data_IF_400157126789
#
_entry.id   IF_400157126789
#
_cell.length_a   1.000
_cell.length_b   1.000
_cell.length_c   1.000
_cell.angle_alpha   90.00
_cell.angle_beta   90.00
_cell.angle_gamma   90.00
#
_symmetry.space_group_name_H-M   'P 1'
#
loop_
_entity.id
_entity.type
_entity.pdbx_description
1 polymer ?
#
# COMPACT_ATOMS: atom_id res chain seq x y z
N UNK A 1 9.97 -31.35 -16.23
CA UNK A 1 9.47 -30.12 -15.67
C UNK A 1 10.33 -29.31 -15.66
N UNK A 2 10.61 -27.60 -16.25
CA UNK A 2 11.76 -26.95 -15.64
C UNK A 2 10.80 -26.09 -15.10
N UNK A 3 11.44 -26.07 -13.33
CA UNK A 3 10.82 -25.14 -12.70
C UNK A 3 11.63 -23.79 -13.08
N UNK A 4 10.17 -22.74 -13.26
CA UNK A 4 10.34 -21.49 -13.69
C UNK A 4 11.05 -20.77 -12.40
N UNK A 5 12.28 -20.46 -12.13
CA UNK A 5 13.19 -19.63 -11.46
C UNK A 5 12.46 -18.77 -10.66
N UNK A 6 11.96 -18.54 -9.58
CA UNK A 6 11.35 -17.47 -9.11
C UNK A 6 12.43 -16.93 -8.33
N UNK A 7 12.23 -15.48 -9.06
CA UNK A 7 13.33 -14.46 -8.38
C UNK A 7 12.54 -13.33 -7.41
N UNK A 8 13.25 -12.85 -6.68
CA UNK A 8 12.85 -11.99 -5.72
C UNK A 8 14.10 -10.77 -6.15
N UNK A 9 12.99 -9.72 -5.78
CA UNK A 9 13.27 -8.24 -6.33
C UNK A 9 13.71 -7.05 -4.92
N UNK A 10 14.70 -7.05 -4.84
CA UNK A 10 14.96 -5.76 -3.67
C UNK A 10 15.29 -4.59 -4.71
N UNK A 11 14.17 -3.26 -4.38
CA UNK A 11 14.49 -1.98 -5.03
C UNK A 11 14.43 -1.38 -3.77
N UNK A 12 15.78 -0.59 -3.98
CA UNK A 12 15.85 0.74 -2.76
C UNK A 12 15.18 1.94 -3.99
N UNK A 13 14.25 2.43 -3.76
CA UNK A 13 13.80 3.58 -4.83
C UNK A 13 13.42 4.60 -3.24
N UNK A 14 13.59 5.55 -4.34
CA UNK A 14 12.85 7.09 -3.70
C UNK A 14 11.49 6.04 -3.13
N UNK A 15 10.83 7.32 -2.16
CA UNK A 15 9.52 6.81 -1.92
C UNK A 15 8.88 7.67 -3.27
N UNK A 16 8.40 6.83 -4.09
CA UNK A 16 7.17 7.82 -5.15
C UNK A 16 6.68 9.14 -4.15
N UNK A 17 6.90 9.97 -4.98
CA UNK A 17 6.01 11.28 -4.44
C UNK A 17 4.62 10.79 -4.95
N UNK A 18 4.00 9.73 -4.27
CA UNK A 18 2.44 9.48 -3.95
C UNK A 18 1.96 10.64 -3.64
N UNK A 19 0.69 11.03 -4.04
CA UNK A 19 -0.17 12.27 -3.78
C UNK A 19 -0.30 12.27 -2.42
N UNK A 20 0.71 12.14 -1.35
CA UNK A 20 0.61 12.97 0.11
C UNK A 20 0.11 13.71 0.41
N UNK A 21 -0.87 14.59 -0.35
CA UNK A 21 -1.79 15.48 -0.27
C UNK A 21 -2.75 15.56 1.21
N UNK A 22 -3.18 14.37 1.39
CA UNK A 22 -3.61 13.79 2.49
C UNK A 22 -3.50 13.60 3.83
N UNK A 23 -2.09 12.93 3.77
CA UNK A 23 -1.07 12.40 5.07
C UNK A 23 -0.47 13.40 5.19
N UNK A 24 -0.76 14.08 6.86
CA UNK A 24 0.32 15.20 7.25
C UNK A 24 1.53 15.21 6.43
N UNK A 25 2.11 16.28 6.45
CA UNK A 25 3.04 16.26 5.64
C UNK A 25 4.27 15.31 5.63
N UNK A 26 4.88 14.80 4.41
CA UNK A 26 5.53 14.23 3.96
C UNK A 26 6.61 14.15 5.25
N UNK A 27 6.93 13.10 6.54
CA UNK A 27 8.05 13.72 7.67
C UNK A 27 9.41 14.21 7.23
N UNK A 28 9.86 15.11 6.84
CA UNK A 28 10.90 15.64 5.79
C UNK A 28 12.25 15.10 5.97
N UNK A 29 11.86 14.07 4.24
CA UNK A 29 12.82 13.52 3.85
C UNK A 29 12.91 12.65 4.64
N UNK A 30 12.46 11.68 5.75
CA UNK A 30 13.60 10.61 6.65
C UNK A 30 13.02 9.31 5.37
N UNK A 31 14.60 9.36 4.91
CA UNK A 31 14.64 7.77 4.10
C UNK A 31 14.24 6.51 4.91
N UNK A 32 13.14 6.02 3.93
CA UNK A 32 12.66 4.90 4.21
C UNK A 32 12.87 3.57 3.43
N UNK A 33 13.13 2.53 3.71
CA UNK A 33 13.45 1.42 3.19
C UNK A 33 11.82 1.11 2.68
N UNK A 34 11.75 1.35 1.08
CA UNK A 34 10.96 0.71 0.50
C UNK A 34 10.97 -1.15 0.09
N UNK A 35 10.32 -1.84 0.57
CA UNK A 35 10.19 -3.41 -0.15
C UNK A 35 9.10 -3.42 -1.47
N UNK A 36 10.01 -4.06 -2.31
CA UNK A 36 8.71 -3.86 -3.61
C UNK A 36 9.29 -5.40 -4.35
N UNK A 37 8.08 -5.93 -4.10
CA UNK A 37 8.25 -7.54 -4.85
C UNK A 37 7.31 -7.73 -5.68
N UNK A 38 7.88 -8.10 -7.47
CA UNK A 38 7.40 -8.30 -8.73
C UNK A 38 8.01 -9.14 -9.21
N UNK A 39 7.00 -10.10 -9.78
CA UNK A 39 7.91 -11.04 -10.94
C UNK A 39 8.40 -10.47 -12.03
N UNK A 40 9.52 -10.64 -12.55
CA UNK A 40 10.42 -10.59 -13.69
C UNK A 40 10.68 -11.50 -14.37
N UNK A 41 10.10 -10.79 -15.50
CA UNK A 41 10.35 -12.15 -16.43
C UNK A 41 12.01 -11.75 -17.19
N UNK A 42 12.88 -12.40 -16.65
CA UNK A 42 14.28 -12.37 -16.85
C UNK A 42 14.50 -13.01 -18.13
N UNK A 43 14.31 -11.94 -19.51
CA UNK A 43 14.88 -12.43 -21.04
C UNK A 43 16.07 -12.75 -20.64
N UNK A 44 16.15 -14.24 -21.37
CA UNK A 44 17.90 -14.97 -20.99
C UNK A 44 19.40 -14.03 -21.69
N UNK A 45 19.44 -13.27 -20.92
CA UNK A 45 20.40 -12.07 -21.02
C UNK A 45 21.62 -12.53 -20.14
N UNK A 46 22.66 -13.31 -20.76
CA UNK A 46 23.93 -13.31 -20.31
C UNK A 46 24.30 -14.00 -19.02
N UNK A 47 24.44 -15.07 -17.80
CA UNK A 47 24.80 -15.46 -17.16
C UNK A 47 25.74 -15.38 -15.81
N UNK A 48 26.42 -14.38 -16.03
CA UNK A 48 27.95 -14.15 -15.48
C UNK A 48 27.36 -12.84 -14.56
N UNK A 49 28.12 -12.84 -13.51
CA UNK A 49 28.64 -12.41 -12.39
C UNK A 49 27.71 -12.30 -10.89
N UNK A 50 27.29 -13.46 -10.32
CA UNK A 50 26.77 -13.64 -9.67
C UNK A 50 28.08 -13.28 -8.23
N UNK A 51 27.44 -12.72 -7.48
CA UNK A 51 28.42 -12.21 -6.01
C UNK A 51 27.72 -13.17 -4.88
N UNK A 52 28.29 -14.14 -3.89
CA UNK A 52 27.64 -14.74 -2.97
C UNK A 52 27.52 -13.32 -1.50
N UNK A 53 26.65 -13.15 -1.20
CA UNK A 53 26.15 -12.12 0.03
C UNK A 53 25.75 -12.78 1.07
N UNK A 54 27.08 -12.39 1.93
CA UNK A 54 26.40 -13.60 3.21
C UNK A 54 25.98 -12.24 4.36
N UNK A 55 25.17 -12.15 4.67
CA UNK A 55 24.43 -11.53 6.04
C UNK A 55 24.16 -12.56 7.48
N UNK A 56 24.45 -12.43 8.27
CA UNK A 56 23.94 -13.36 9.60
C UNK A 56 24.89 -14.79 8.81
N UNK A 57 23.76 -15.68 9.28
CA UNK A 57 24.05 -17.17 8.98
C UNK A 57 22.96 -17.36 7.53
N UNK A 58 22.95 -16.19 6.23
CA UNK A 58 22.33 -16.48 5.27
C UNK A 58 23.01 -16.24 4.21
N UNK A 59 23.53 -17.51 3.04
CA UNK A 59 24.16 -17.31 2.01
C UNK A 59 23.07 -16.95 1.06
N UNK A 60 23.71 -16.04 0.18
CA UNK A 60 22.81 -15.85 -1.09
C UNK A 60 23.40 -15.46 -2.54
N UNK A 61 23.54 -16.40 -3.16
CA UNK A 61 24.10 -15.41 -4.61
C UNK A 61 23.07 -14.47 -4.86
N UNK A 62 23.82 -13.23 -5.32
CA UNK A 62 22.99 -12.18 -5.58
C UNK A 62 23.45 -11.29 -6.45
N UNK A 63 23.09 -10.72 -7.29
CA UNK A 63 24.02 -9.66 -8.41
C UNK A 63 22.80 -8.30 -8.56
N UNK A 64 23.60 -7.09 -8.32
CA UNK A 64 23.13 -5.84 -8.50
C UNK A 64 22.78 -5.78 -10.08
N UNK A 65 21.68 -5.20 -10.85
CA UNK A 65 21.18 -4.99 -11.89
C UNK A 65 20.75 -3.52 -11.92
N UNK A 66 20.41 -2.88 -13.12
CA UNK A 66 19.75 -1.69 -13.05
C UNK A 66 18.36 -1.81 -13.82
N UNK A 67 17.20 -0.97 -13.40
CA UNK A 67 15.91 -0.74 -13.71
C UNK A 67 16.60 0.06 -14.89
N UNK A 68 16.00 -0.64 -16.50
CA UNK A 68 16.65 0.33 -17.67
C UNK A 68 16.25 1.29 -17.67
N UNK A 69 14.82 1.83 -17.63
CA UNK A 69 14.22 2.60 -17.70
C UNK A 69 14.45 3.95 -16.55
N UNK A 70 14.44 3.64 -15.20
CA UNK A 70 14.31 4.53 -13.68
C UNK A 70 15.96 4.38 -13.52
N UNK A 71 16.78 3.64 -13.84
CA UNK A 71 18.26 3.87 -13.26
C UNK A 71 18.38 3.34 -11.48
N UNK A 72 17.13 2.58 -10.98
CA UNK A 72 17.18 2.25 -9.94
C UNK A 72 17.98 1.05 -9.80
N UNK A 73 18.62 1.04 -8.71
CA UNK A 73 19.38 -0.23 -8.27
C UNK A 73 18.57 -1.04 -7.79
N UNK A 74 19.01 -2.68 -8.53
CA UNK A 74 17.60 -3.40 -8.16
C UNK A 74 19.04 -5.06 -7.63
N UNK A 75 18.69 -5.51 -6.46
CA UNK A 75 19.01 -6.62 -6.19
C UNK A 75 18.73 -8.04 -6.20
N UNK A 76 19.15 -8.65 -7.34
CA UNK A 76 18.36 -10.12 -7.65
C UNK A 76 19.39 -11.41 -6.94
N UNK A 77 18.71 -12.13 -6.23
CA UNK A 77 19.05 -13.35 -5.74
C UNK A 77 18.50 -14.36 -5.96
N UNK A 78 19.14 -15.17 -6.06
CA UNK A 78 19.05 -16.59 -6.61
C UNK A 78 18.43 -17.61 -4.95
N UNK A 79 17.06 -18.00 -4.81
CA UNK A 79 16.58 -19.00 -4.13
C UNK A 79 15.47 -19.48 -3.80
N UNK A 80 15.58 -20.62 -4.01
CA UNK A 80 15.02 -21.92 -3.85
C UNK A 80 14.05 -22.10 -2.92
N UNK A 81 14.02 -21.92 -1.59
CA UNK A 81 13.07 -22.29 -0.77
C UNK A 81 12.41 -20.50 0.21
N UNK A 82 11.60 -20.58 0.38
CA UNK A 82 10.52 -19.14 0.70
C UNK A 82 11.00 -19.03 2.29
N UNK A 83 11.57 -19.95 3.14
CA UNK A 83 12.35 -19.67 4.30
C UNK A 83 13.53 -18.96 4.41
N UNK A 84 14.49 -19.33 3.56
CA UNK A 84 15.56 -18.46 3.20
C UNK A 84 15.00 -17.02 2.96
N UNK A 85 14.62 -16.64 1.61
CA UNK A 85 14.04 -15.69 1.26
C UNK A 85 14.02 -14.35 2.92
N UNK A 86 12.56 -14.93 3.00
CA UNK A 86 12.23 -14.56 4.17
C UNK A 86 13.19 -14.17 5.25
N UNK A 87 14.35 -14.96 5.52
CA UNK A 87 15.48 -14.83 6.14
C UNK A 87 16.45 -14.01 6.01
N UNK A 88 16.41 -13.67 4.78
CA UNK A 88 17.37 -12.65 3.71
C UNK A 88 17.14 -11.56 4.03
N UNK A 89 15.75 -11.06 3.24
CA UNK A 89 15.09 -9.96 3.49
C UNK A 89 14.84 -9.52 5.12
N UNK A 90 14.77 -9.56 5.94
CA UNK A 90 14.83 -9.44 7.56
C UNK A 90 15.99 -9.05 7.54
N UNK A 91 17.04 -9.74 7.17
CA UNK A 91 18.96 -9.57 7.47
C UNK A 91 18.89 -8.63 6.63
N UNK A 92 18.69 -8.07 5.14
CA UNK A 92 19.18 -6.95 4.31
C UNK A 92 18.34 -5.84 5.16
N UNK A 93 17.25 -5.93 5.46
CA UNK A 93 16.64 -4.31 6.28
C UNK A 93 16.99 -4.19 7.20
N UNK A 94 17.63 -5.27 8.34
CA UNK A 94 18.31 -4.93 9.67
C UNK A 94 19.54 -4.22 9.43
N UNK A 95 19.90 -4.69 8.55
CA UNK A 95 21.16 -4.04 7.77
C UNK A 95 21.26 -2.84 7.26
N UNK A 96 20.88 -2.98 6.57
CA UNK A 96 20.33 -1.73 5.76
C UNK A 96 19.93 -0.31 6.38
N UNK A 97 18.87 -0.76 7.80
CA UNK A 97 18.66 -0.10 8.45
C UNK A 97 20.50 0.77 9.37
N UNK A 98 20.84 0.06 9.78
CA UNK A 98 21.89 -0.18 10.65
C UNK A 98 23.36 1.13 9.71
N UNK A 99 23.10 0.65 8.50
CA UNK A 99 24.52 1.85 7.42
C UNK A 99 23.56 3.02 7.03
N UNK A 100 22.38 3.23 6.89
CA UNK A 100 21.74 3.97 6.46
C UNK A 100 21.13 4.94 7.58
N UNK A 101 21.18 4.31 8.98
CA UNK A 101 20.13 5.05 10.10
C UNK A 101 18.83 5.22 10.03
N UNK A 102 18.17 4.61 8.79
CA UNK A 102 16.97 4.70 8.42
C UNK A 102 15.72 3.88 10.32
N UNK A 103 14.55 4.46 9.88
CA UNK A 103 13.52 4.05 11.08
C UNK A 103 13.77 2.47 10.43
N UNK A 104 13.29 1.96 11.90
CA UNK A 104 12.94 0.60 11.94
C UNK A 104 11.96 -0.09 11.10
N UNK A 105 10.59 0.63 11.07
CA UNK A 105 9.46 0.82 10.18
C UNK A 105 9.36 -0.03 8.94
N UNK A 106 8.61 -0.94 7.96
CA UNK A 106 9.08 -1.39 6.61
C UNK A 106 8.02 -1.15 6.08
N UNK A 107 8.29 -0.47 4.61
CA UNK A 107 6.66 -0.44 4.02
C UNK A 107 7.01 -1.28 2.54
N UNK A 108 5.73 -1.49 2.27
CA UNK A 108 5.54 -3.18 1.12
C UNK A 108 5.24 -2.56 0.39
N UNK A 109 5.52 -2.82 -1.09
CA UNK A 109 4.63 -2.93 -2.14
C UNK A 109 4.72 -4.02 -3.01
N UNK A 110 3.66 -4.93 -2.84
CA UNK A 110 3.68 -6.03 -3.13
C UNK A 110 2.49 -6.70 -4.28
N UNK A 111 2.63 -7.54 -4.92
CA UNK A 111 1.83 -8.41 -5.61
C UNK A 111 1.46 -9.59 -4.14
N UNK A 112 0.30 -9.53 -3.38
CA UNK A 112 -0.25 -10.61 -2.91
C UNK A 112 0.29 -11.68 -2.41
N UNK A 113 0.30 -12.59 -3.94
CA UNK A 113 1.00 -13.52 -4.67
C UNK A 113 2.30 -13.61 -3.74
N UNK A 114 3.38 -12.59 -3.39
CA UNK A 114 4.80 -13.15 -2.21
C UNK A 114 4.51 -12.89 -0.85
N UNK A 115 3.54 -13.05 -0.41
CA UNK A 115 2.63 -12.50 0.82
C UNK A 115 3.40 -13.43 1.90
N UNK A 116 3.81 -14.95 1.45
CA UNK A 116 4.72 -15.40 1.92
C UNK A 116 6.28 -15.31 1.84
N UNK A 117 6.86 -14.51 0.93
CA UNK A 117 7.89 -14.33 1.24
C UNK A 117 8.60 -12.71 1.93
N UNK A 118 7.93 -12.06 2.53
CA UNK A 118 7.79 -11.09 3.49
C UNK A 118 8.67 -10.92 4.18
N UNK A 119 9.78 -9.98 4.65
CA UNK A 119 10.00 -10.30 5.74
C UNK A 119 9.34 -10.91 7.36
N UNK A 120 10.14 -11.37 8.78
CA UNK A 120 9.85 -11.49 9.97
C UNK A 120 9.04 -10.18 10.39
N UNK A 121 8.63 -9.77 10.09
CA UNK A 121 7.37 -9.18 10.83
C UNK A 121 5.96 -9.28 11.10
N UNK A 122 5.28 -8.66 12.25
CA UNK A 122 4.01 -8.28 12.38
C UNK A 122 3.50 -7.20 11.73
N UNK A 123 4.80 -5.71 11.82
CA UNK A 123 3.90 -4.84 11.60
C UNK A 123 4.62 -4.14 10.32
N UNK A 124 3.73 -2.90 9.95
CA UNK A 124 4.28 -2.51 8.58
C UNK A 124 3.61 -0.94 8.60
N UNK A 125 4.38 -0.08 8.08
CA UNK A 125 4.04 1.49 7.89
C UNK A 125 3.24 1.44 6.94
N UNK A 126 3.61 1.38 6.03
CA UNK A 126 2.74 1.80 4.52
C UNK A 126 2.66 0.34 3.84
N UNK A 127 1.33 0.12 3.34
CA UNK A 127 1.20 -0.83 1.99
C UNK A 127 0.68 -0.84 0.70
N UNK A 128 1.61 -0.64 -0.45
CA UNK A 128 0.49 -0.61 -1.50
C UNK A 128 0.49 -2.07 -2.20
N UNK A 129 -0.73 -2.20 -1.95
CA UNK A 129 -0.60 -3.59 -3.02
C UNK A 129 -1.25 -2.98 -4.65
N UNK A 130 0.08 -3.72 -5.44
CA UNK A 130 0.18 -3.69 -6.67
C UNK A 130 -0.55 -4.31 -7.23
N UNK A 131 -1.14 -4.51 -8.56
CA UNK A 131 -2.74 -5.45 -8.95
C UNK A 131 -2.33 -6.31 -8.51
N UNK A 132 -3.09 -6.70 -8.39
CA UNK A 132 -3.13 -8.45 -7.44
C UNK A 132 -4.43 -9.20 -8.61
N UNK A 133 -4.62 -10.12 -9.05
CA UNK A 133 -5.33 -11.10 -9.36
C UNK A 133 -5.78 -12.06 -7.77
N UNK A 134 -5.54 -12.15 -6.73
CA UNK A 134 -5.88 -12.84 -5.63
C UNK A 134 -7.63 -12.60 -5.04
N UNK A 135 -8.00 -13.48 -4.60
CA UNK A 135 -8.92 -13.49 -3.78
C UNK A 135 -9.09 -13.11 -2.41
N UNK A 136 -10.39 -12.85 -1.98
CA UNK A 136 -10.57 -12.09 -0.72
C UNK A 136 -9.82 -12.50 0.37
N UNK A 137 -9.76 -14.23 0.38
CA UNK A 137 -9.28 -14.95 1.37
C UNK A 137 -7.84 -14.93 1.96
N UNK A 138 -7.11 -14.05 0.57
CA UNK A 138 -5.56 -14.12 0.91
C UNK A 138 -5.36 -12.69 1.36
N UNK A 139 -5.93 -11.35 1.10
CA UNK A 139 -6.41 -10.45 1.16
C UNK A 139 -6.43 -10.61 3.04
N UNK A 140 -7.21 -11.32 3.65
CA UNK A 140 -7.80 -11.02 4.72
C UNK A 140 -6.74 -11.92 5.65
N UNK A 141 -5.96 -12.88 5.26
CA UNK A 141 -4.90 -13.51 5.96
C UNK A 141 -3.82 -12.46 5.53
N UNK A 142 -3.75 -11.46 5.01
CA UNK A 142 -2.37 -10.62 4.72
C UNK A 142 -2.56 -9.64 6.10
N UNK A 143 -3.97 -9.23 6.26
CA UNK A 143 -4.00 -8.01 7.19
C UNK A 143 -4.53 -9.22 8.73
N UNK A 144 -4.75 -10.34 8.51
CA UNK A 144 -4.82 -11.26 10.04
C UNK A 144 -2.82 -11.28 10.68
N UNK A 145 -1.55 -11.31 9.68
CA UNK A 145 -0.44 -11.51 10.48
C UNK A 145 0.09 -10.06 10.00
N UNK A 146 -0.54 -9.11 9.57
CA UNK A 146 0.33 -7.94 9.54
C UNK A 146 -0.88 -6.80 9.99
N UNK A 147 -0.09 -6.09 10.86
CA UNK A 147 -0.48 -4.50 11.16
C UNK A 147 -0.33 -3.75 10.76
N UNK A 148 -1.11 -2.69 9.68
CA UNK A 148 -0.75 -2.12 8.75
C UNK A 148 -0.78 -0.36 9.77
N UNK A 149 0.01 0.13 10.11
CA UNK A 149 0.30 1.16 11.63
C UNK A 149 0.08 2.93 10.78
N UNK A 150 0.12 3.13 9.23
CA UNK A 150 -0.28 4.35 8.88
C UNK A 150 -1.14 4.23 7.65
N UNK A 151 -0.79 3.30 6.51
CA UNK A 151 -1.76 4.32 5.39
C UNK A 151 -1.49 2.28 4.33
N UNK A 152 -2.84 2.37 3.64
CA UNK A 152 -2.77 1.23 2.70
C UNK A 152 -3.56 2.00 1.37
N UNK A 153 -2.72 1.33 0.45
CA UNK A 153 -2.86 2.28 -0.99
C UNK A 153 -2.65 0.54 -2.15
N UNK A 154 -4.25 0.85 -2.61
CA UNK A 154 -4.79 -1.04 -3.29
C UNK A 154 -5.10 -0.26 -4.59
N UNK A 155 -4.00 -0.23 -5.25
CA UNK A 155 -4.11 -0.16 -7.10
C UNK A 155 -4.36 -1.00 -7.69
N UNK A 156 -5.64 -0.61 -9.10
CA UNK A 156 -6.24 -1.79 -9.39
C UNK A 156 -6.79 -2.58 -9.03
N UNK A 157 -7.52 -3.28 -8.55
CA UNK A 157 -8.11 -5.08 -8.17
C UNK A 157 -8.63 -5.43 -9.02
N UNK A 158 -8.25 -6.08 -9.56
CA UNK A 158 -9.63 -6.89 -10.37
C UNK A 158 -10.37 -8.03 -9.27
N UNK A 159 -11.35 -8.57 -9.81
CA UNK A 159 -12.66 -8.33 -9.27
C UNK A 159 -13.48 -9.65 -8.54
N UNK A 160 -12.80 -10.17 -7.95
CA UNK A 160 -13.86 -11.00 -6.78
C UNK A 160 -13.51 -10.44 -4.92
N UNK A 161 -14.09 -9.51 -4.38
CA UNK A 161 -14.64 -9.17 -3.15
C UNK A 161 -13.29 -9.53 -2.42
N UNK A 162 -12.44 -8.37 -2.72
CA UNK A 162 -11.01 -8.53 -1.73
C UNK A 162 -10.85 -8.52 -0.13
N UNK A 163 -12.17 -8.36 0.13
CA UNK A 163 -12.17 -9.14 1.86
C UNK A 163 -13.78 -9.69 2.16
N UNK A 164 -13.84 -11.27 2.77
CA UNK A 164 -15.02 -11.59 2.90
C UNK A 164 -15.30 -11.24 4.56
N UNK A 165 -14.40 -10.88 5.55
CA UNK A 165 -14.59 -10.51 7.01
C UNK A 165 -13.62 -9.73 7.60
N UNK A 166 -12.32 -9.66 7.09
CA UNK A 166 -11.31 -8.78 7.56
C UNK A 166 -11.58 -7.58 8.65
N UNK A 167 -11.92 -7.49 9.39
CA UNK A 167 -12.03 -5.77 10.46
C UNK A 167 -10.85 -5.17 10.78
N UNK A 168 -9.96 -5.42 10.17
CA UNK A 168 -8.37 -5.10 10.60
C UNK A 168 -8.26 -3.58 9.55
N UNK A 169 -8.39 -3.63 8.45
CA UNK A 169 -8.25 -2.67 6.99
C UNK A 169 -8.75 -1.71 7.84
N UNK A 170 -10.35 -1.38 8.43
CA UNK A 170 -11.18 -0.67 8.89
C UNK A 170 -10.68 0.61 9.64
N UNK A 171 -9.37 -0.24 10.26
CA UNK A 171 -8.99 0.96 11.50
C UNK A 171 -7.90 1.52 10.71
N UNK A 172 -7.29 1.14 9.54
CA UNK A 172 -5.57 2.13 8.84
C UNK A 172 -6.33 3.20 8.99
N UNK A 173 -5.69 4.11 9.21
CA UNK A 173 -5.73 5.83 9.13
C UNK A 173 -5.80 6.35 7.70
N UNK A 174 -5.09 5.83 6.74
CA UNK A 174 -5.11 6.54 5.86
C UNK A 174 -5.15 5.68 4.69
N UNK A 175 -6.58 5.47 3.96
CA UNK A 175 -7.05 4.42 2.83
C UNK A 175 -6.68 5.19 1.51
N UNK A 176 -6.25 4.61 0.69
CA UNK A 176 -5.86 5.26 -0.63
C UNK A 176 -6.03 4.14 -1.88
N UNK A 177 -7.73 4.49 -2.33
CA UNK A 177 -8.32 2.91 -3.05
C UNK A 177 -8.42 3.44 -4.59
N UNK A 178 -8.12 2.52 -5.39
CA UNK A 178 -8.08 2.98 -6.98
C UNK A 178 -8.87 1.83 -7.50
N UNK A 179 -10.02 1.80 -7.80
CA UNK A 179 -10.55 0.95 -9.01
C UNK A 179 -11.13 -0.73 -7.99
N UNK A 180 -11.70 -0.44 -6.99
CA UNK A 180 -12.50 -1.65 -6.21
C UNK A 180 -13.78 -1.72 -5.88
N UNK A 181 -13.96 -2.60 -6.70
CA UNK A 181 -15.39 -2.92 -6.95
C UNK A 181 -16.29 -3.87 -6.03
N UNK A 182 -15.35 -3.89 -4.94
CA UNK A 182 -15.27 -4.81 -3.57
C UNK A 182 -15.64 -3.57 -2.41
N UNK A 183 -15.14 -2.65 -2.63
CA UNK A 183 -15.78 -1.58 -1.01
C UNK A 183 -17.00 -1.20 -1.54
N UNK A 184 -18.23 -2.02 -1.35
CA UNK A 184 -19.76 -1.41 -1.41
C UNK A 184 -19.74 -0.52 -0.07
N UNK A 185 -20.87 0.18 -0.40
CA UNK A 185 -21.24 1.28 1.03
C UNK A 185 -21.64 0.74 2.19
N UNK A 186 -22.05 -0.55 2.27
CA UNK A 186 -22.33 -1.41 3.44
C UNK A 186 -21.16 -1.79 4.13
N UNK A 187 -20.04 -2.01 3.30
CA UNK A 187 -18.44 -2.03 3.96
C UNK A 187 -17.27 -0.41 4.22
N UNK A 188 -18.57 0.37 3.68
CA UNK A 188 -17.28 2.00 3.71
C UNK A 188 -18.10 2.54 5.41
N UNK A 189 -19.19 2.20 5.10
CA UNK A 189 -20.24 2.86 6.23
C UNK A 189 -19.34 2.55 8.11
N UNK A 190 -18.63 1.24 8.00
CA UNK A 190 -18.09 0.34 8.96
C UNK A 190 -16.63 1.08 9.14
N UNK A 191 -16.07 1.60 8.28
CA UNK A 191 -14.71 2.17 7.76
C UNK A 191 -14.44 3.00 8.94
N UNK A 192 -13.38 2.99 9.71
CA UNK A 192 -12.82 4.14 11.16
C UNK A 192 -11.33 4.43 10.77
N UNK A 193 -11.48 4.99 9.50
CA UNK A 193 -10.29 6.09 8.95
C UNK A 193 -10.07 7.37 9.18
N UNK A 194 -9.30 8.10 9.27
CA UNK A 194 -8.94 9.62 9.07
C UNK A 194 -9.12 10.08 7.71
N UNK A 195 -8.31 9.19 6.25
CA UNK A 195 -8.36 9.94 5.48
C UNK A 195 -8.88 9.07 4.09
N UNK A 196 -9.90 9.09 3.35
CA UNK A 196 -9.98 8.54 2.49
C UNK A 196 -9.74 8.52 1.15
N UNK A 197 -9.19 8.42 0.37
CA UNK A 197 -9.02 8.53 -1.12
C UNK A 197 -9.51 7.53 -2.22
N UNK A 198 -10.60 7.94 -3.14
CA UNK A 198 -11.05 6.98 -4.27
C UNK A 198 -10.54 7.83 -5.55
N UNK A 199 -9.09 6.95 -6.51
CA UNK A 199 -9.06 7.34 -7.90
C UNK A 199 -10.23 6.86 -8.82
N UNK A 200 -10.78 5.80 -8.39
CA UNK A 200 -12.22 5.73 -9.65
C UNK A 200 -12.92 4.22 -8.38
N UNK A 201 -14.34 4.58 -8.07
CA UNK A 201 -15.29 4.11 -7.24
C UNK A 201 -16.35 3.58 -7.99
N UNK A 202 -17.34 2.21 -7.40
CA UNK A 202 -18.71 1.95 -8.19
C UNK A 202 -19.33 2.28 -7.36
N UNK A 203 -19.16 3.22 -6.53
CA UNK A 203 -20.14 4.06 -5.21
C UNK A 203 -21.27 5.00 -6.28
N UNK A 204 -22.13 4.71 -6.65
CA UNK A 204 -23.20 5.95 -7.60
C UNK A 204 -23.93 7.27 -6.19
N UNK A 205 -24.46 8.10 -6.95
CA UNK A 205 -25.15 9.40 -5.98
C UNK A 205 -25.90 9.30 -4.59
N UNK A 206 -26.57 7.80 -4.77
CA UNK A 206 -27.27 7.66 -3.28
C UNK A 206 -26.82 7.14 -2.63
N UNK A 207 -25.15 6.26 -2.49
CA UNK A 207 -23.99 5.63 -1.55
C UNK A 207 -23.55 6.80 -1.36
N UNK A 208 -23.27 7.99 -2.17
CA UNK A 208 -22.76 9.24 -1.55
C UNK A 208 -23.62 10.05 -0.36
N UNK A 209 -24.70 10.21 -0.70
CA UNK A 209 -25.87 10.54 -0.31
C UNK A 209 -25.71 10.10 1.33
N UNK A 210 -25.64 8.47 1.35
CA UNK A 210 -25.86 7.75 2.15
C UNK A 210 -24.47 8.07 3.08
N UNK A 211 -23.38 8.06 2.76
CA UNK A 211 -22.49 7.92 3.58
C UNK A 211 -21.47 9.66 4.15
N UNK A 212 -22.54 10.36 3.33
CA UNK A 212 -22.17 11.88 3.58
C UNK A 212 -22.81 12.35 5.13
N UNK A 213 -24.77 11.33 4.98
CA UNK A 213 -25.50 11.11 6.07
C UNK A 213 -25.22 10.88 7.23
N UNK A 214 -24.44 9.25 7.17
CA UNK A 214 -23.65 8.85 8.09
C UNK A 214 -22.40 9.45 8.96
N UNK A 215 -21.99 10.00 7.93
CA UNK A 215 -20.66 11.26 8.66
C UNK A 215 -21.03 11.90 9.61
N UNK A 216 -22.29 13.16 8.63
CA UNK A 216 -23.01 13.66 9.68
C UNK A 216 -23.56 13.98 10.49
N UNK A 217 -24.04 12.21 11.28
CA UNK A 217 -24.71 12.14 12.23
C UNK A 217 -24.24 11.65 13.09
N UNK A 218 -22.38 11.66 12.79
CA UNK A 218 -21.04 11.41 14.01
C UNK A 218 -21.14 9.66 13.99
N UNK A 219 -21.58 9.24 13.28
CA UNK A 219 -21.03 7.16 13.26
C UNK A 219 -19.38 7.29 12.73
N UNK A 220 -18.71 7.92 12.22
CA UNK A 220 -17.19 7.76 11.85
C UNK A 220 -16.73 9.10 12.21
N UNK A 221 -16.53 9.93 13.57
CA UNK A 221 -15.71 10.65 14.27
C UNK A 221 -14.52 10.64 13.89
N UNK A 222 -13.48 9.74 13.31
CA UNK A 222 -12.36 9.75 13.04
C UNK A 222 -12.18 10.00 11.68
N UNK A 223 -12.62 10.24 10.92
CA UNK A 223 -12.74 11.01 9.37
C UNK A 223 -12.72 12.37 9.26
N UNK A 224 -11.57 12.61 9.03
CA UNK A 224 -11.22 14.29 8.91
C UNK A 224 -11.46 14.70 7.33
N UNK A 225 -10.45 13.54 6.36
CA UNK A 225 -10.89 14.20 5.12
C UNK A 225 -11.32 12.84 4.14
N UNK A 226 -12.38 12.89 2.91
CA UNK A 226 -12.91 11.91 1.58
C UNK A 226 -12.41 12.93 0.45
N UNK A 227 -12.18 12.05 -0.25
CA UNK A 227 -12.13 12.74 -2.07
C UNK A 227 -12.27 12.10 -3.01
N UNK A 228 -12.72 12.24 -3.61
CA UNK A 228 -13.25 11.20 -4.78
C UNK A 228 -12.78 11.79 -6.04
N UNK A 229 -12.43 11.55 -6.82
CA UNK A 229 -11.93 11.02 -8.29
C UNK A 229 -12.91 10.19 -9.79
N UNK A 230 -13.53 10.99 -10.39
CA UNK A 230 -13.92 10.30 -11.64
C UNK A 230 -15.17 9.37 -11.54
N UNK A 231 -15.51 9.15 -10.22
CA UNK A 231 -16.86 8.35 -9.77
C UNK A 231 -18.19 9.04 -9.49
N UNK A 232 -18.33 9.93 -8.95
CA UNK A 232 -19.21 10.86 -8.69
C UNK A 232 -19.04 12.14 -9.17
N UNK A 233 -18.38 13.00 -10.51
CA UNK A 233 -17.90 13.98 -10.58
C UNK A 233 -19.12 14.99 -11.05
N UNK A 234 -19.28 14.09 -11.95
CA UNK A 234 -20.92 14.61 -12.59
C UNK A 234 -22.05 14.57 -11.85
N UNK A 235 -22.53 13.95 -11.02
CA UNK A 235 -23.46 13.92 -10.16
C UNK A 235 -23.16 15.00 -8.46
N UNK A 236 -21.63 15.71 -8.85
CA UNK A 236 -21.60 16.20 -7.68
C UNK A 236 -22.51 17.43 -7.32
N UNK A 237 -23.28 18.08 -8.38
CA UNK A 237 -24.42 19.62 -7.82
C UNK A 237 -25.52 18.66 -7.15
N UNK A 238 -25.43 17.33 -7.82
CA UNK A 238 -26.96 16.83 -7.37
C UNK A 238 -26.61 15.99 -6.06
N UNK A 239 -25.83 15.53 -5.71
CA UNK A 239 -25.09 15.45 -4.29
C UNK A 239 -25.53 16.44 -3.08
N UNK A 240 -24.89 17.45 -3.49
CA UNK A 240 -24.41 18.82 -2.66
C UNK A 240 -25.97 18.89 -2.49
N UNK A 241 -26.97 19.07 -3.55
CA UNK A 241 -28.34 19.76 -3.05
C UNK A 241 -29.17 18.88 -2.19
N UNK A 242 -28.49 18.08 -1.44
CA UNK A 242 -28.93 16.91 -0.11
C UNK A 242 -28.65 17.65 0.86
N UNK A 243 -27.68 18.56 1.13
CA UNK A 243 -27.32 19.18 2.17
C UNK A 243 -27.24 20.63 2.37
N UNK A 244 -27.06 20.98 3.74
CA UNK A 244 -27.08 22.43 3.94
C UNK A 244 -25.85 23.08 3.41
N UNK A 245 -25.34 23.39 2.55
CA UNK A 245 -24.03 23.25 2.71
C UNK A 245 -23.88 25.23 2.37
N UNK A 246 -22.26 25.47 3.25
CA UNK A 246 -22.08 27.03 3.03
C UNK A 246 -21.31 27.22 2.37
N UNK A 247 -20.57 28.45 1.48
CA UNK A 247 -19.86 28.60 0.95
C UNK A 247 -18.38 28.60 1.56
N UNK A 248 -17.42 27.74 1.25
CA UNK A 248 -16.13 28.01 2.33
C UNK A 248 -15.32 29.52 1.98
N UNK A 249 -15.01 29.39 3.42
CA UNK A 249 -14.66 31.33 3.43
C UNK A 249 -12.78 30.97 4.03
N UNK A 250 -12.15 30.90 3.35
CA UNK A 250 -10.94 30.65 3.45
C UNK A 250 -10.04 31.81 5.34
N UNK A 251 -10.89 32.76 4.88
CA UNK A 251 -10.07 33.43 6.46
C UNK A 251 -11.03 32.74 7.85
N UNK A 252 -12.45 32.23 7.53
CA UNK A 252 -12.72 31.37 8.99
C UNK A 252 -12.48 30.18 9.32
N UNK A 253 -13.07 29.32 8.12
CA UNK A 253 -12.69 28.05 7.68
C UNK A 253 -11.27 27.48 7.92
N UNK A 254 -10.60 27.40 8.50
CA UNK A 254 -9.26 27.24 8.93
C UNK A 254 -9.42 25.63 8.67
N UNK A 255 -8.92 24.72 8.25
CA UNK A 255 -8.14 23.67 7.84
C UNK A 255 -7.29 23.23 8.66
N UNK A 256 -7.52 23.37 9.80
CA UNK A 256 -6.24 23.05 11.23
C UNK A 256 -6.30 21.63 10.41
N UNK A 257 -5.11 21.61 10.08
CA UNK A 257 -3.71 19.88 9.88
C UNK A 257 -3.50 20.49 11.46
N UNK A 258 -4.01 19.15 12.44
CA UNK A 258 -3.12 18.58 13.09
C UNK A 258 -1.72 18.51 13.47
N UNK A 259 -0.79 19.95 13.40
CA UNK A 259 0.61 19.16 13.22
C UNK A 259 1.25 18.69 14.61
N UNK A 260 1.56 17.49 14.70
CA UNK A 260 2.32 16.92 15.57
C UNK A 260 3.69 18.15 16.00
#
# INVERSE_FOLDING_TARGET
MRHNPTYTVFLLNKPKKMSYGFVEKPEKEQILLSWTWKKIAMESENLDNWTQLKFKDVHLDCRVTFHRKLNIPTLVCRCEDVSTRKRFATALHSHMREVFHVKPEMQFKLSLDYMEELPYTNTVRDVTFLKTSVNSTVADEFFEKFHVTRALFCQRSVPDRLLKNSCKFREINNLFISWSPWLDISRLLKVKCENIMFSSSTLHKKDMIHLLNNWLEGNNTRLKSMSMFKSVADDTHLIMDNFNLEAWDPEVDKIEYDEP
#
